data_IF_272781946560
#
_entry.id   IF_272781946560
#
_cell.length_a   1.000
_cell.length_b   1.000
_cell.length_c   1.000
_cell.angle_alpha   90.00
_cell.angle_beta   90.00
_cell.angle_gamma   90.00
#
_symmetry.space_group_name_H-M   'P 1'
#
loop_
_entity.id
_entity.type
_entity.pdbx_description
1 polymer ?
#
# COMPACT_ATOMS: atom_id res chain seq x y z
N UNK A 1 -9.88 -43.50 -13.81
CA UNK A 1 -9.87 -42.59 -12.48
C UNK A 1 -8.71 -41.67 -12.68
N UNK A 2 -9.29 -40.48 -12.59
CA UNK A 2 -8.30 -39.33 -12.62
C UNK A 2 -7.85 -38.92 -11.37
N UNK A 3 -6.76 -38.87 -11.54
CA UNK A 3 -5.85 -38.21 -10.16
C UNK A 3 -6.51 -36.76 -10.12
N UNK A 4 -7.21 -36.33 -8.71
CA UNK A 4 -7.28 -34.66 -8.46
C UNK A 4 -6.11 -33.87 -8.40
N UNK A 5 -6.39 -33.30 -9.72
CA UNK A 5 -4.81 -32.49 -9.76
C UNK A 5 -4.92 -31.33 -8.28
N UNK A 6 -3.95 -31.83 -7.58
CA UNK A 6 -3.78 -30.99 -5.55
C UNK A 6 -3.11 -29.18 -7.08
N UNK A 7 -4.31 -28.28 -6.64
CA UNK A 7 -3.76 -26.96 -6.76
C UNK A 7 -2.67 -26.39 -5.86
N UNK A 8 -1.94 -26.01 -5.19
CA UNK A 8 -1.60 -24.94 -4.64
C UNK A 8 -2.05 -23.95 -4.27
N UNK A 9 -2.79 -23.51 -3.50
CA UNK A 9 -2.81 -22.22 -3.29
C UNK A 9 -2.05 -21.07 -2.27
N UNK A 10 -0.95 -20.52 -3.21
CA UNK A 10 -0.44 -19.66 -2.44
C UNK A 10 -0.92 -18.11 -2.10
N UNK A 11 -0.73 -17.79 -0.77
CA UNK A 11 -1.01 -16.28 -0.27
C UNK A 11 -0.06 -15.60 0.06
N UNK A 12 0.14 -14.12 -0.42
CA UNK A 12 1.10 -13.22 -0.16
C UNK A 12 0.43 -11.82 0.25
N UNK A 13 0.72 -11.09 1.07
CA UNK A 13 0.54 -9.96 1.46
C UNK A 13 1.17 -8.94 0.28
N UNK A 14 0.56 -8.09 -0.03
CA UNK A 14 0.88 -6.80 -1.23
C UNK A 14 2.57 -6.50 -0.47
N UNK A 15 2.24 -6.12 0.43
CA UNK A 15 3.57 -5.58 1.54
C UNK A 15 4.94 -6.59 1.50
N UNK A 16 4.45 -8.17 1.67
CA UNK A 16 5.65 -8.98 1.63
C UNK A 16 6.07 -9.22 0.28
N UNK A 17 5.34 -9.20 -0.87
CA UNK A 17 5.15 -9.18 -2.45
C UNK A 17 6.35 -7.74 -2.77
N UNK A 18 6.01 -6.63 -2.50
CA UNK A 18 6.52 -5.78 -2.81
C UNK A 18 8.10 -5.47 -2.49
N UNK A 19 8.16 -5.73 -1.01
CA UNK A 19 9.32 -6.04 -0.37
C UNK A 19 10.48 -6.90 -0.85
N UNK A 20 9.82 -8.38 -1.41
CA UNK A 20 10.70 -9.01 -2.17
C UNK A 20 10.95 -9.08 -2.96
N UNK A 21 10.31 -8.35 -3.91
CA UNK A 21 10.29 -7.58 -5.61
C UNK A 21 11.83 -6.51 -5.29
N UNK A 22 11.45 -5.47 -4.62
CA UNK A 22 12.48 -4.54 -4.61
C UNK A 22 13.73 -5.10 -4.05
N UNK A 23 13.70 -5.81 -2.59
CA UNK A 23 14.97 -6.31 -2.31
C UNK A 23 15.86 -6.99 -2.96
N UNK A 24 15.26 -7.62 -4.32
CA UNK A 24 16.22 -8.94 -4.99
C UNK A 24 16.83 -8.03 -6.21
N UNK A 25 16.74 -6.84 -6.12
CA UNK A 25 18.03 -5.83 -6.82
C UNK A 25 18.27 -5.11 -5.97
N UNK A 26 18.47 -5.49 -3.88
CA UNK A 26 19.10 -3.89 -3.78
C UNK A 26 19.64 -5.47 -2.31
N UNK A 27 20.69 -4.48 -1.73
CA UNK A 27 21.19 -5.43 -0.51
C UNK A 27 20.47 -4.44 0.75
N UNK A 28 19.69 -4.93 1.17
CA UNK A 28 18.90 -4.93 2.23
C UNK A 28 20.06 -4.81 3.27
N UNK A 29 20.37 -3.25 3.91
CA UNK A 29 20.76 -2.92 5.04
C UNK A 29 19.69 -2.08 6.24
N UNK A 30 18.65 -2.94 5.82
CA UNK A 30 17.38 -2.80 7.41
C UNK A 30 18.18 -3.30 8.57
N UNK A 31 18.66 -2.49 9.75
CA UNK A 31 19.17 -2.91 10.61
C UNK A 31 17.87 -3.00 11.53
N UNK A 32 17.99 -4.28 12.11
CA UNK A 32 16.75 -4.56 12.70
C UNK A 32 16.00 -3.99 13.78
N UNK A 33 15.15 -3.37 14.13
CA UNK A 33 14.29 -2.48 14.99
C UNK A 33 15.18 -3.19 16.43
N UNK A 34 15.27 -1.73 17.01
CA UNK A 34 15.52 -1.92 18.32
C UNK A 34 14.17 -2.12 19.63
N UNK A 35 14.19 -1.84 20.83
CA UNK A 35 13.30 -1.70 21.03
C UNK A 35 12.25 -0.96 21.54
N UNK A 36 12.52 0.21 20.38
CA UNK A 36 11.49 1.26 19.79
C UNK A 36 10.20 0.87 19.10
N UNK A 37 10.64 0.16 18.57
CA UNK A 37 10.05 -0.57 17.09
C UNK A 37 8.56 -0.90 17.56
N UNK A 38 7.86 -1.65 18.77
CA UNK A 38 6.91 -1.61 18.81
C UNK A 38 5.92 -0.91 19.40
N UNK A 39 6.43 0.31 19.81
CA UNK A 39 5.65 1.79 20.44
C UNK A 39 6.42 2.77 19.39
N UNK A 40 6.99 2.86 18.14
CA UNK A 40 6.59 3.27 17.11
C UNK A 40 5.48 2.87 16.27
N UNK A 41 5.55 1.46 16.17
CA UNK A 41 4.18 1.13 15.54
C UNK A 41 2.91 1.05 15.95
N UNK A 42 3.14 1.32 17.30
CA UNK A 42 1.51 1.87 18.45
C UNK A 42 1.44 2.93 17.88
N UNK A 43 2.58 4.20 17.74
CA UNK A 43 2.31 6.20 17.10
C UNK A 43 2.06 6.16 15.92
N UNK A 44 2.52 4.84 15.31
CA UNK A 44 1.88 4.79 13.72
C UNK A 44 0.49 4.28 13.42
N UNK A 45 0.25 3.19 14.11
CA UNK A 45 -1.37 3.03 14.15
C UNK A 45 -2.32 4.48 14.77
N UNK A 46 -1.77 5.02 15.57
CA UNK A 46 -2.75 6.65 16.21
C UNK A 46 -2.34 7.37 15.12
N UNK A 47 -1.81 7.61 14.59
CA UNK A 47 -1.65 8.91 13.25
C UNK A 47 -2.23 8.08 12.37
N UNK A 48 -2.46 7.01 12.03
CA UNK A 48 -3.33 6.60 10.97
C UNK A 48 -4.68 6.98 11.01
N UNK A 49 -4.82 6.03 12.57
CA UNK A 49 -6.40 6.32 12.59
C UNK A 49 -6.86 7.93 12.98
N UNK A 50 -5.99 9.17 12.92
CA UNK A 50 -6.10 10.33 13.26
C UNK A 50 -6.70 10.84 12.04
N UNK A 51 -5.12 10.85 11.02
CA UNK A 51 -5.56 11.19 9.63
C UNK A 51 -6.77 11.09 8.59
N UNK A 52 -7.06 9.52 9.02
CA UNK A 52 -8.15 8.84 8.40
C UNK A 52 -9.81 9.58 8.95
N UNK A 53 -9.96 9.68 9.93
CA UNK A 53 -10.75 10.75 10.79
C UNK A 53 -10.72 11.68 10.27
N UNK A 54 -9.68 12.29 10.01
CA UNK A 54 -9.78 13.85 9.40
C UNK A 54 -10.16 14.15 7.94
N UNK A 55 -10.21 13.05 6.66
CA UNK A 55 -10.38 12.96 5.20
C UNK A 55 -11.76 13.05 5.11
N UNK A 56 -12.82 13.04 5.80
CA UNK A 56 -14.27 13.35 5.74
C UNK A 56 -15.04 12.19 5.12
N UNK A 57 -16.34 12.20 4.38
CA UNK A 57 -17.20 11.11 4.63
C UNK A 57 -16.72 10.41 3.09
N UNK A 58 -16.25 10.67 2.40
CA UNK A 58 -16.10 10.28 1.16
C UNK A 58 -14.61 9.41 1.08
N UNK A 59 -13.90 9.43 2.12
CA UNK A 59 -12.86 8.92 2.45
C UNK A 59 -13.32 7.21 2.90
N UNK A 60 -12.84 6.23 2.37
CA UNK A 60 -13.15 4.75 3.22
C UNK A 60 -11.67 4.49 3.78
N UNK A 61 -11.94 4.25 5.21
CA UNK A 61 -10.24 3.63 5.44
C UNK A 61 -9.99 2.19 5.83
N UNK A 62 -8.92 1.86 5.90
CA UNK A 62 -8.88 0.11 5.92
C UNK A 62 -9.65 -0.36 4.89
N UNK A 63 -9.74 -0.50 3.52
CA UNK A 63 -10.44 -1.25 2.63
C UNK A 63 -9.57 -2.42 1.98
N UNK A 64 -10.03 -3.44 2.22
CA UNK A 64 -9.26 -4.59 2.15
C UNK A 64 -9.47 -4.94 0.17
N UNK A 65 -8.67 -5.20 0.01
CA UNK A 65 -7.82 -5.59 -1.55
C UNK A 65 -7.61 -6.55 -1.89
N UNK A 66 -7.84 -7.62 -2.31
CA UNK A 66 -7.45 -8.83 -3.06
C UNK A 66 -7.52 -9.20 -4.45
N UNK A 67 -6.58 -9.94 -4.93
CA UNK A 67 -6.55 -10.44 -6.48
C UNK A 67 -5.66 -11.86 -6.34
N UNK A 68 -6.71 -12.54 -6.67
CA UNK A 68 -6.80 -14.13 -7.56
C UNK A 68 -5.97 -14.53 -8.40
N UNK A 69 -4.70 -14.79 -9.10
CA UNK A 69 -3.60 -14.88 -9.93
C UNK A 69 -3.86 -16.71 -10.50
N UNK A 70 -4.31 -17.25 -11.46
CA UNK A 70 -4.15 -18.84 -12.01
C UNK A 70 -2.58 -18.77 -12.56
N UNK A 71 -2.10 -19.66 -11.73
CA UNK A 71 -0.77 -20.30 -12.32
C UNK A 71 -0.77 -21.76 -12.82
N UNK A 72 0.25 -22.14 -13.30
CA UNK A 72 -0.02 -23.63 -13.83
C UNK A 72 0.64 -24.57 -12.79
N UNK A 73 -0.56 -25.59 -11.96
CA UNK A 73 -0.30 -26.22 -11.16
C UNK A 73 -0.23 -25.00 -9.42
N UNK A 74 -0.67 -24.23 -9.66
CA UNK A 74 -0.66 -23.36 -8.23
C UNK A 74 -1.72 -22.01 -8.38
N UNK A 75 -2.40 -21.62 -7.50
CA UNK A 75 -3.17 -20.22 -7.38
C UNK A 75 -2.36 -19.27 -6.91
N UNK A 76 -2.44 -18.20 -7.12
CA UNK A 76 -1.69 -16.66 -6.23
C UNK A 76 -2.41 -15.79 -5.76
N UNK A 77 -2.89 -15.60 -4.95
CA UNK A 77 -3.95 -14.41 -3.83
C UNK A 77 -2.87 -13.24 -3.41
N UNK A 78 -2.88 -12.38 -4.14
CA UNK A 78 -2.54 -11.25 -3.71
C UNK A 78 -3.19 -10.28 -2.82
N UNK A 79 -2.83 -9.86 -1.31
CA UNK A 79 -4.17 -9.28 -0.64
C UNK A 79 -3.32 -8.20 0.56
N UNK A 80 -4.02 -7.65 0.98
CA UNK A 80 -3.69 -6.56 1.84
C UNK A 80 -4.61 -5.83 2.10
N UNK A 81 -4.72 -4.55 2.65
CA UNK A 81 -5.42 -3.47 3.16
C UNK A 81 -4.78 -2.01 2.86
N UNK A 82 -5.39 -1.40 2.05
CA UNK A 82 -5.06 -0.03 1.86
C UNK A 82 -5.97 1.50 2.64
N UNK A 83 -4.42 2.25 2.94
CA UNK A 83 -5.15 2.92 4.69
C UNK A 83 -6.60 3.39 4.08
N UNK A 84 -6.38 3.70 2.66
CA UNK A 84 -7.88 4.47 2.65
C UNK A 84 -8.11 4.59 0.73
N UNK A 85 -9.47 4.62 0.48
CA UNK A 85 -9.92 4.73 -0.71
C UNK A 85 -10.49 5.94 -0.87
N UNK A 86 -10.84 7.01 -1.66
CA UNK A 86 -11.59 8.11 -1.53
C UNK A 86 -11.39 8.89 -3.21
N UNK A 87 -12.94 9.30 -3.39
CA UNK A 87 -12.62 9.91 -4.82
C UNK A 87 -12.85 11.64 -4.39
N UNK A 88 -12.40 12.29 -5.38
CA UNK A 88 -12.13 13.43 -6.06
C UNK A 88 -12.39 14.46 -6.96
N UNK A 89 -13.14 14.70 -7.50
CA UNK A 89 -13.43 15.40 -9.13
C UNK A 89 -13.90 14.22 -9.61
N UNK A 90 -14.08 13.42 -9.73
CA UNK A 90 -14.92 12.11 -10.73
C UNK A 90 -13.24 10.98 -10.76
N UNK A 91 -12.48 11.79 -9.43
CA UNK A 91 -10.96 10.29 -9.81
C UNK A 91 -11.12 9.70 -8.49
N UNK A 92 -10.58 8.77 -8.52
CA UNK A 92 -10.32 7.39 -7.56
C UNK A 92 -8.73 7.42 -7.19
N UNK A 93 -8.74 7.58 -5.70
CA UNK A 93 -7.26 7.29 -5.57
C UNK A 93 -7.51 6.44 -4.33
N UNK A 94 -5.94 6.15 -4.26
CA UNK A 94 -5.47 5.37 -2.91
C UNK A 94 -4.43 5.96 -2.55
N UNK A 95 -5.24 5.88 -1.04
CA UNK A 95 -3.97 6.55 0.33
C UNK A 95 -3.39 5.75 0.91
N UNK A 96 -2.18 5.60 0.90
CA UNK A 96 -0.88 5.12 1.70
C UNK A 96 -0.41 5.97 2.66
N UNK A 97 -0.71 5.62 4.21
CA UNK A 97 -0.43 6.53 5.57
C UNK A 97 0.94 6.00 5.51
N UNK A 98 2.37 6.46 5.78
CA UNK A 98 3.46 6.16 6.27
C UNK A 98 3.66 7.15 7.88
N UNK A 99 4.14 7.09 8.57
CA UNK A 99 4.63 7.75 9.66
C UNK A 99 6.17 7.75 9.69
N UNK A 100 6.65 8.49 10.17
CA UNK A 100 8.32 8.77 9.85
C UNK A 100 8.84 9.66 11.38
N UNK A 101 9.85 9.24 11.70
CA UNK A 101 10.85 10.81 12.72
C UNK A 101 11.34 11.50 12.13
N UNK A 102 11.38 11.52 11.17
CA UNK A 102 12.52 12.90 10.50
C UNK A 102 11.01 13.75 9.95
N UNK A 103 11.70 14.90 9.91
CA UNK A 103 10.14 16.12 8.88
C UNK A 103 10.21 15.67 7.43
N UNK A 104 8.93 15.70 7.12
CA UNK A 104 8.50 14.91 6.03
C UNK A 104 8.98 15.99 4.84
N UNK A 105 9.38 17.04 5.19
CA UNK A 105 9.61 17.48 3.93
C UNK A 105 11.21 17.90 3.61
N UNK A 106 11.43 16.96 4.41
CA UNK A 106 12.81 16.32 3.69
C UNK A 106 12.93 15.77 2.89
N UNK A 107 11.71 14.94 2.26
CA UNK A 107 11.30 14.10 1.48
C UNK A 107 11.56 14.87 0.12
N UNK A 108 11.96 14.63 -0.72
CA UNK A 108 12.15 14.86 -2.33
C UNK A 108 11.27 14.60 -3.20
N UNK A 109 10.97 12.78 -3.08
CA UNK A 109 9.58 12.04 -3.46
C UNK A 109 9.42 10.75 -2.30
N UNK A 110 8.40 10.33 -2.96
CA UNK A 110 7.76 9.09 -2.31
C UNK A 110 8.92 7.95 -2.45
N UNK A 111 9.27 7.44 -1.01
CA UNK A 111 9.89 6.43 -1.35
C UNK A 111 9.14 5.33 -2.31
N UNK A 112 10.54 4.54 -2.73
CA UNK A 112 10.19 3.26 -4.09
C UNK A 112 9.30 2.32 -3.29
N UNK A 113 9.39 1.94 -2.00
CA UNK A 113 8.74 0.76 -1.20
C UNK A 113 7.41 1.47 -1.47
N UNK A 114 7.66 2.41 -0.58
CA UNK A 114 5.98 2.68 -0.27
C UNK A 114 4.74 2.81 -1.57
N UNK A 115 5.39 3.77 -2.12
CA UNK A 115 4.91 3.97 -3.80
C UNK A 115 4.38 2.85 -4.55
N UNK A 116 5.42 1.71 -4.22
CA UNK A 116 4.89 0.43 -5.14
C UNK A 116 3.64 -0.41 -4.48
N UNK A 117 3.83 -0.11 -2.78
CA UNK A 117 2.56 -0.67 -2.31
C UNK A 117 1.37 0.28 -3.06
N UNK A 118 0.96 1.49 -2.35
CA UNK A 118 0.39 2.06 -3.14
C UNK A 118 -0.16 1.67 -4.52
N UNK A 119 0.86 2.05 -5.57
CA UNK A 119 0.46 1.39 -6.93
C UNK A 119 -0.30 0.16 -7.02
N UNK A 120 0.35 -1.33 -5.98
CA UNK A 120 -0.52 -2.40 -6.10
C UNK A 120 -1.89 -2.20 -5.77
N UNK A 121 -2.04 -1.37 -5.13
CA UNK A 121 -3.54 -1.77 -4.75
C UNK A 121 -4.07 -0.96 -5.82
N UNK A 122 -3.86 0.11 -6.04
CA UNK A 122 -4.37 1.29 -7.19
C UNK A 122 -4.20 -0.31 -8.41
N UNK A 123 -3.70 -0.81 -9.02
CA UNK A 123 -3.98 -1.87 -9.59
C UNK A 123 -4.80 -2.95 -10.06
N UNK A 124 -4.99 -3.26 -8.25
CA UNK A 124 -6.29 -4.32 -7.94
C UNK A 124 -7.50 -3.47 -8.27
N UNK A 125 -7.50 -2.86 -7.68
CA UNK A 125 -8.51 -1.82 -7.61
C UNK A 125 -9.20 -1.20 -8.91
N UNK A 126 -8.24 -1.19 -9.92
CA UNK A 126 -8.97 -0.74 -10.94
C UNK A 126 -9.57 -1.52 -11.86
N UNK A 127 -8.15 -2.96 -11.55
CA UNK A 127 -8.76 -3.89 -12.54
C UNK A 127 -10.19 -4.47 -11.67
N UNK A 128 -10.63 -4.12 -11.02
CA UNK A 128 -11.45 -4.85 -10.08
C UNK A 128 -13.22 -4.03 -10.53
N UNK A 129 -12.68 -2.58 -10.72
CA UNK A 129 -13.55 -1.91 -10.79
C UNK A 129 -13.59 -1.04 -12.32
N UNK A 130 -12.93 -1.60 -13.47
CA UNK A 130 -12.99 -1.32 -14.84
C UNK A 130 -12.62 0.10 -14.94
N UNK A 131 -11.49 0.90 -14.34
CA UNK A 131 -11.19 1.99 -14.27
C UNK A 131 -10.11 1.86 -15.18
N UNK A 132 -10.13 3.29 -15.85
CA UNK A 132 -9.32 3.33 -17.14
C UNK A 132 -7.49 4.35 -16.99
N UNK A 133 -8.14 4.70 -15.37
CA UNK A 133 -7.22 5.60 -14.58
C UNK A 133 -7.33 5.61 -13.02
N UNK A 134 -6.32 5.60 -12.32
CA UNK A 134 -6.52 5.67 -10.82
C UNK A 134 -5.42 6.56 -10.25
N UNK A 135 -5.47 7.54 -9.34
CA UNK A 135 -4.88 8.55 -8.62
C UNK A 135 -3.94 7.61 -7.08
N UNK A 136 -2.98 7.69 -7.10
CA UNK A 136 -2.50 7.29 -5.48
C UNK A 136 -1.69 8.97 -5.08
N UNK A 137 -1.65 8.49 -3.89
CA UNK A 137 -1.56 9.50 -2.88
C UNK A 137 -0.70 8.73 -1.68
N UNK A 138 0.82 8.96 -1.80
CA UNK A 138 1.50 8.82 -0.34
C UNK A 138 1.12 9.74 0.76
N UNK A 139 0.88 9.65 1.98
CA UNK A 139 0.69 10.58 3.19
C UNK A 139 1.71 10.42 4.39
N UNK A 140 2.83 11.19 3.94
CA UNK A 140 4.30 11.23 5.39
C UNK A 140 3.54 12.20 6.33
N UNK A 141 3.26 11.31 7.45
CA UNK A 141 3.16 12.54 8.74
C UNK A 141 4.27 11.73 9.75
N UNK A 142 5.19 13.32 10.24
CA UNK A 142 5.97 13.30 11.22
C UNK A 142 5.28 13.13 12.62
N UNK A 143 5.81 11.62 13.32
CA UNK A 143 5.25 11.19 14.64
C UNK A 143 5.44 12.28 15.77
N UNK A 144 6.28 13.17 15.68
CA UNK A 144 7.06 14.24 16.10
C UNK A 144 6.15 15.34 16.55
N UNK A 145 6.17 15.74 15.05
CA UNK A 145 5.28 17.21 14.92
C UNK A 145 3.86 17.32 14.20
N UNK A 146 3.58 16.05 13.95
CA UNK A 146 1.85 15.47 13.20
C UNK A 146 2.16 16.35 11.70
N UNK A 147 3.30 17.11 10.67
CA UNK A 147 3.20 17.60 10.15
C UNK A 147 3.04 16.53 8.73
N UNK A 148 2.54 16.89 7.88
CA UNK A 148 1.85 15.94 6.62
C UNK A 148 2.38 16.66 5.47
N UNK A 149 2.94 15.60 4.38
CA UNK A 149 3.69 15.67 3.42
C UNK A 149 2.62 15.14 2.24
N UNK A 150 2.75 15.00 1.29
CA UNK A 150 2.10 14.53 -0.11
C UNK A 150 2.29 14.28 -0.86
N UNK A 151 2.34 13.19 -1.76
CA UNK A 151 2.72 12.87 -3.04
C UNK A 151 1.68 12.58 -4.02
N UNK A 152 1.13 12.87 -4.94
CA UNK A 152 0.43 12.84 -6.06
C UNK A 152 0.94 12.23 -7.29
N UNK A 153 0.59 10.82 -7.77
CA UNK A 153 0.69 10.78 -9.41
C UNK A 153 -0.41 10.02 -9.52
N UNK A 154 -1.08 10.17 -11.34
CA UNK A 154 -2.11 9.57 -11.72
C UNK A 154 -1.72 8.75 -12.33
N UNK A 155 -2.32 7.42 -12.66
CA UNK A 155 -1.70 6.03 -13.34
C UNK A 155 -2.37 5.60 -14.40
N UNK A 156 -2.34 5.13 -15.13
CA UNK A 156 -3.04 4.73 -16.80
C UNK A 156 -3.08 3.31 -15.80
N UNK A 157 -4.17 2.76 -15.85
CA UNK A 157 -4.21 1.23 -15.24
C UNK A 157 -3.48 0.33 -16.65
N UNK A 158 -3.23 0.55 -17.56
CA UNK A 158 -2.70 -0.22 -18.54
C UNK A 158 -1.02 -0.50 -18.35
N UNK A 159 -0.87 0.52 -17.73
CA UNK A 159 1.13 0.95 -16.87
C UNK A 159 1.04 0.29 -15.35
N UNK A 160 0.08 -0.28 -14.91
CA UNK A 160 -0.17 -0.97 -13.19
C UNK A 160 1.12 -2.17 -13.25
#
# INVERSE_FOLDING_TARGET
MEAEEKVLNIRISVRDLVEFILRSGDIDNRKGGGLGEKEAMQEGSRIHRKIQGKMGSAYRAEVPLGITLPGDGYTLTVEGRADGIFTEQDTVWIDEIKSMYRDPDTLKEAIPVHLAQAKCYAHIYALQHGLDEIGVQMTYCSLETEEIRRFREMLPAKEL
#
